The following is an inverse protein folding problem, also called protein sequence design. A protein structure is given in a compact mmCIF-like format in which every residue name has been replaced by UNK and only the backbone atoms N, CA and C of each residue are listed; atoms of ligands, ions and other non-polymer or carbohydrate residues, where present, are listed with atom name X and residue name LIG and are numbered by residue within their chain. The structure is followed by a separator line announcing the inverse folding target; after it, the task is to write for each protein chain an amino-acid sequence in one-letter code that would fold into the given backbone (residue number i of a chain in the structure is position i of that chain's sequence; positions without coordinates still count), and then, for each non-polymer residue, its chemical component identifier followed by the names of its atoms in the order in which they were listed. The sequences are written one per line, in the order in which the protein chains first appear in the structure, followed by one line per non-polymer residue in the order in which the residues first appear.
data_IF_805610084534
#
_entry.id   IF_805610084534
#
_cell.length_a   1.000
_cell.length_b   1.000
_cell.length_c   1.000
_cell.angle_alpha   90.00
_cell.angle_beta   90.00
_cell.angle_gamma   90.00
#
_symmetry.space_group_name_H-M   'P 1'
#
loop_
_entity.id
_entity.type
_entity.pdbx_description
1 polymer ?
#
# COMPACT_ATOMS: atom_id res chain seq x y z
N UNK A 1 15.90 -23.27 -11.94
CA UNK A 1 16.29 -21.43 -11.72
C UNK A 1 15.44 -20.90 -12.59
N UNK A 2 14.11 -20.82 -12.35
CA UNK A 2 13.49 -19.17 -13.50
C UNK A 2 14.77 -18.45 -13.44
N UNK A 3 15.31 -18.02 -14.46
CA UNK A 3 15.43 -16.55 -14.99
C UNK A 3 15.09 -15.27 -14.72
N UNK A 4 15.05 -14.93 -13.09
CA UNK A 4 14.48 -13.75 -13.53
C UNK A 4 14.52 -12.53 -14.35
N UNK A 5 13.98 -12.51 -15.12
CA UNK A 5 13.96 -11.11 -16.39
C UNK A 5 14.01 -9.64 -15.66
N UNK A 6 14.93 -8.66 -15.29
CA UNK A 6 15.00 -7.84 -14.63
C UNK A 6 14.55 -6.93 -16.12
N UNK A 7 13.51 -5.79 -15.33
CA UNK A 7 12.96 -4.90 -17.00
C UNK A 7 14.18 -4.28 -16.84
N UNK A 8 13.96 -3.68 -18.45
CA UNK A 8 14.84 -2.30 -18.15
C UNK A 8 14.83 -0.98 -17.29
N UNK A 9 15.20 0.11 -16.83
CA UNK A 9 15.29 0.67 -16.12
C UNK A 9 14.26 1.73 -16.72
N UNK A 10 13.08 2.09 -16.07
CA UNK A 10 12.16 2.90 -16.83
C UNK A 10 12.77 4.66 -16.76
N UNK A 11 13.62 4.47 -15.72
CA UNK A 11 14.10 6.15 -15.46
C UNK A 11 15.47 6.34 -15.50
N UNK A 12 15.87 7.38 -16.53
CA UNK A 12 17.66 7.23 -16.54
C UNK A 12 18.15 8.05 -15.77
N UNK A 13 17.18 8.54 -14.38
CA UNK A 13 18.03 8.95 -12.79
C UNK A 13 18.21 7.58 -11.91
N UNK A 14 17.12 6.71 -12.07
CA UNK A 14 17.29 5.94 -11.41
C UNK A 14 18.64 4.96 -11.69
N UNK A 15 18.93 5.02 -13.44
CA UNK A 15 20.01 3.76 -14.12
C UNK A 15 20.80 4.36 -13.12
N UNK A 16 21.39 5.88 -13.40
CA UNK A 16 22.65 6.64 -12.73
C UNK A 16 22.43 6.44 -11.34
N UNK A 17 21.61 6.82 -10.83
CA UNK A 17 21.89 6.57 -8.95
C UNK A 17 22.36 4.77 -8.88
N UNK A 18 21.81 3.86 -9.84
CA UNK A 18 22.85 2.30 -9.74
C UNK A 18 24.24 2.21 -10.20
N UNK A 19 24.03 3.13 -11.24
CA UNK A 19 25.37 3.03 -11.87
C UNK A 19 26.18 3.28 -10.84
N UNK A 20 26.31 4.63 -10.51
CA UNK A 20 27.22 5.03 -8.75
C UNK A 20 27.38 3.87 -7.67
N UNK A 21 26.52 2.81 -7.44
CA UNK A 21 26.96 1.88 -6.42
C UNK A 21 28.15 1.24 -6.66
N UNK A 22 28.98 1.03 -5.77
CA UNK A 22 30.30 -0.09 -5.57
C UNK A 22 29.08 -1.23 -6.78
N UNK A 23 30.14 -2.28 -7.09
CA UNK A 23 29.81 -3.43 -7.55
C UNK A 23 28.81 -4.34 -7.10
N UNK A 24 29.42 -4.48 -5.88
CA UNK A 24 29.13 -5.43 -4.86
C UNK A 24 27.45 -5.26 -4.62
N UNK A 25 27.23 -3.87 -3.57
CA UNK A 25 25.78 -2.88 -3.32
C UNK A 25 25.02 -3.08 -5.18
N UNK A 26 25.55 -2.72 -6.21
CA UNK A 26 24.79 -2.37 -7.12
C UNK A 26 24.18 -3.60 -7.13
N UNK A 27 24.75 -5.01 -7.64
CA UNK A 27 24.31 -6.37 -7.73
C UNK A 27 23.42 -6.50 -6.53
N UNK A 28 23.02 -6.13 -5.24
CA UNK A 28 22.75 -6.75 -4.59
C UNK A 28 21.42 -5.83 -4.80
N UNK A 29 20.98 -4.37 -5.07
CA UNK A 29 19.78 -3.67 -5.34
C UNK A 29 19.63 -4.30 -6.41
N UNK A 30 19.89 -4.58 -7.82
CA UNK A 30 19.29 -4.87 -8.96
C UNK A 30 18.48 -6.05 -8.22
N UNK A 31 18.88 -6.93 -7.74
CA UNK A 31 18.34 -8.44 -7.21
C UNK A 31 17.56 -8.13 -6.39
N UNK A 32 17.36 -6.72 -5.63
CA UNK A 32 16.02 -6.48 -4.77
C UNK A 32 15.01 -6.08 -5.81
N UNK A 33 15.57 -4.97 -6.77
CA UNK A 33 14.67 -4.57 -8.03
C UNK A 33 14.02 -5.67 -8.43
N UNK A 34 14.84 -6.48 -9.09
CA UNK A 34 13.94 -8.08 -9.94
C UNK A 34 12.98 -8.41 -8.92
N UNK A 35 13.36 -8.92 -7.68
CA UNK A 35 12.09 -9.43 -6.72
C UNK A 35 11.15 -8.59 -6.89
N UNK A 36 10.59 -7.01 -6.54
CA UNK A 36 9.84 -6.05 -6.19
C UNK A 36 9.21 -6.23 -7.56
N UNK A 37 9.89 -6.01 -8.85
CA UNK A 37 9.05 -6.37 -9.93
C UNK A 37 8.25 -7.47 -10.23
N UNK A 38 9.28 -9.02 -10.33
CA UNK A 38 8.53 -10.19 -10.07
C UNK A 38 7.92 -10.49 -9.27
N UNK A 39 7.35 -9.92 -7.92
CA UNK A 39 6.24 -10.11 -7.33
C UNK A 39 5.16 -8.93 -7.86
N UNK A 40 5.11 -7.58 -8.07
CA UNK A 40 4.25 -7.18 -8.45
C UNK A 40 3.56 -8.10 -9.85
N UNK A 41 4.40 -8.17 -10.96
CA UNK A 41 4.31 -8.91 -12.16
C UNK A 41 3.05 -10.46 -11.91
N UNK A 42 3.27 -11.25 -10.49
CA UNK A 42 1.78 -11.84 -9.98
C UNK A 42 0.61 -11.83 -9.35
N UNK A 43 0.57 -10.02 -9.12
CA UNK A 43 0.15 -9.70 -8.61
C UNK A 43 -1.14 -8.79 -9.42
N UNK A 44 -1.70 -8.75 -9.88
CA UNK A 44 -3.01 -8.04 -10.71
C UNK A 44 -3.76 -7.31 -10.10
N UNK A 45 -3.71 -6.95 -8.73
CA UNK A 45 -4.37 -6.09 -8.64
C UNK A 45 -3.39 -4.45 -8.24
N UNK A 46 -2.17 -4.90 -8.29
CA UNK A 46 -0.77 -4.16 -8.00
C UNK A 46 -0.49 -2.92 -9.38
N UNK A 47 -1.04 -3.96 -10.67
CA UNK A 47 -1.01 -3.26 -11.98
C UNK A 47 0.96 -2.82 -12.16
N UNK A 48 1.22 -2.19 -13.17
CA UNK A 48 2.46 -1.60 -13.54
C UNK A 48 3.07 -0.95 -12.31
N UNK A 49 4.49 -0.70 -12.07
CA UNK A 49 4.86 -0.04 -11.22
C UNK A 49 5.86 0.83 -11.77
N UNK A 50 5.73 2.41 -10.96
CA UNK A 50 6.50 3.64 -11.27
C UNK A 50 8.07 3.29 -10.43
N UNK A 51 8.80 3.79 -11.62
CA UNK A 51 9.96 3.55 -10.71
C UNK A 51 10.34 5.01 -10.80
N UNK A 52 10.99 5.29 -9.80
CA UNK A 52 11.34 7.08 -9.57
C UNK A 52 12.63 7.21 -8.79
N UNK A 53 12.89 8.06 -8.36
CA UNK A 53 14.15 9.10 -7.27
C UNK A 53 13.19 9.58 -6.08
N UNK A 54 12.83 8.98 -4.62
CA UNK A 54 12.57 9.33 -3.63
C UNK A 54 13.82 9.43 -2.17
N UNK A 55 14.59 10.77 -2.41
CA UNK A 55 15.56 11.48 -1.45
C UNK A 55 16.76 10.74 -1.65
N UNK A 56 16.87 10.32 -3.10
CA UNK A 56 17.95 9.89 -3.80
C UNK A 56 18.12 9.04 -3.80
N UNK A 57 17.13 7.60 -3.62
CA UNK A 57 16.98 6.26 -3.84
C UNK A 57 16.07 6.07 -4.46
N UNK A 58 16.18 4.38 -5.22
CA UNK A 58 15.17 3.87 -5.87
C UNK A 58 14.15 3.60 -5.40
N UNK A 59 12.95 4.21 -6.07
CA UNK A 59 11.51 4.08 -5.04
C UNK A 59 10.56 3.17 -5.99
N UNK A 60 9.80 2.72 -5.59
CA UNK A 60 8.76 1.72 -6.99
C UNK A 60 7.16 1.99 -5.78
N UNK A 61 6.09 2.50 -6.88
CA UNK A 61 4.90 2.88 -6.50
C UNK A 61 4.10 2.25 -7.11
N UNK A 62 2.47 2.23 -6.76
CA UNK A 62 1.82 2.01 -7.56
C UNK A 62 1.15 3.03 -7.94
N UNK A 63 1.61 3.87 -8.50
CA UNK A 63 1.30 5.15 -8.65
C UNK A 63 -0.80 5.33 -9.81
N UNK A 64 -0.48 4.06 -10.55
CA UNK A 64 -1.81 3.62 -11.31
C UNK A 64 -3.18 3.14 -10.57
N UNK A 65 -2.33 2.06 -9.88
CA UNK A 65 -3.47 1.50 -9.06
C UNK A 65 -3.77 1.72 -7.78
N UNK A 66 -2.99 2.40 -7.42
CA UNK A 66 -3.08 3.02 -5.71
C UNK A 66 -2.90 1.88 -4.70
N UNK A 67 -2.68 0.77 -4.95
CA UNK A 67 -2.95 -0.17 -4.43
C UNK A 67 -2.08 -0.60 -2.92
N UNK A 68 -0.90 0.15 -2.79
CA UNK A 68 0.19 -0.25 -2.42
C UNK A 68 0.78 1.28 -1.79
N UNK A 69 1.98 0.87 -0.63
CA UNK A 69 2.86 1.39 -0.12
C UNK A 69 3.70 1.98 -1.03
N UNK A 70 4.70 2.42 -1.30
CA UNK A 70 5.99 2.92 -1.88
C UNK A 70 6.75 1.99 -1.12
N UNK A 71 7.72 1.12 -2.04
CA UNK A 71 8.93 1.02 -1.67
C UNK A 71 10.14 1.37 -1.91
N UNK A 72 11.36 1.47 -1.02
CA UNK A 72 12.58 1.75 -1.57
C UNK A 72 13.67 1.06 -1.14
N UNK A 73 14.91 1.27 -1.81
CA UNK A 73 15.91 0.06 -1.75
C UNK A 73 17.00 1.12 -1.31
N UNK A 74 17.96 0.45 -0.74
CA UNK A 74 19.11 1.39 -1.15
C UNK A 74 20.53 0.73 0.66
N UNK A 75 21.44 2.36 -0.07
CA UNK A 75 22.25 1.46 1.29
C UNK A 75 21.73 2.79 2.53
N UNK A 76 21.96 2.25 3.94
CA UNK A 76 21.65 2.38 5.26
C UNK A 76 23.01 3.26 5.54
N UNK A 77 22.61 4.52 6.50
CA UNK A 77 23.95 5.65 6.24
C UNK A 77 24.80 5.31 7.31
N UNK A 78 24.14 4.79 8.48
CA UNK A 78 24.83 4.37 9.70
C UNK A 78 25.91 3.37 9.50
N UNK A 79 25.72 1.96 8.78
CA UNK A 79 26.50 0.77 8.57
C UNK A 79 26.70 0.72 7.42
N UNK A 80 26.30 1.31 6.20
CA UNK A 80 26.46 0.38 5.26
C UNK A 80 25.63 -0.80 4.81
N UNK A 81 24.62 -1.24 5.55
CA UNK A 81 24.07 -2.35 5.04
C UNK A 81 23.11 -1.77 3.63
N UNK A 82 23.02 -2.92 2.98
CA UNK A 82 21.50 -2.92 2.38
C UNK A 82 20.40 -2.90 2.97
N UNK A 83 19.16 -1.75 2.75
CA UNK A 83 17.99 -1.88 3.08
C UNK A 83 17.16 -1.82 2.23
N UNK A 84 15.86 -2.25 2.39
CA UNK A 84 14.65 -2.17 1.65
C UNK A 84 13.45 -1.42 2.98
N UNK A 85 13.20 -0.16 2.21
CA UNK A 85 12.71 0.69 3.00
C UNK A 85 11.37 0.70 3.11
N UNK A 86 10.43 1.06 4.29
CA UNK A 86 8.77 1.25 3.96
C UNK A 86 8.20 2.34 4.54
N UNK A 87 7.57 2.84 4.19
CA UNK A 87 6.82 3.68 4.73
C UNK A 87 6.52 3.90 6.67
N UNK A 88 7.23 4.70 7.01
CA UNK A 88 6.70 4.97 8.55
C UNK A 88 5.52 4.52 9.05
N UNK A 89 4.69 5.48 8.94
CA UNK A 89 3.46 5.60 9.15
C UNK A 89 2.31 4.40 9.01
N UNK A 90 2.87 2.98 8.55
CA UNK A 90 2.64 2.39 8.42
C UNK A 90 2.69 1.31 9.09
N UNK A 91 1.82 0.16 9.68
CA UNK A 91 2.14 -1.05 10.54
C UNK A 91 3.02 -2.27 9.48
N UNK A 92 3.06 -1.69 8.16
CA UNK A 92 3.80 -3.04 8.04
C UNK A 92 5.00 -3.76 8.22
N UNK A 93 6.03 -2.67 9.22
CA UNK A 93 7.47 -2.96 9.59
C UNK A 93 7.26 -3.90 10.70
N UNK A 94 5.57 -3.50 11.19
CA UNK A 94 5.18 -4.60 12.49
C UNK A 94 4.80 -6.08 11.85
N UNK A 95 4.34 -5.27 11.09
CA UNK A 95 3.39 -7.17 10.67
C UNK A 95 4.44 -7.84 9.90
N UNK A 96 5.65 -7.60 9.63
CA UNK A 96 6.94 -8.32 8.95
C UNK A 96 7.35 -9.14 10.38
N UNK A 97 7.95 -8.13 11.17
CA UNK A 97 8.03 -8.92 12.70
C UNK A 97 7.20 -10.07 13.04
N UNK A 98 6.01 -9.47 12.93
CA UNK A 98 4.84 -10.77 13.66
C UNK A 98 4.93 -12.06 12.77
N UNK A 99 5.47 -11.93 11.71
CA UNK A 99 5.25 -13.25 10.45
C UNK A 99 6.59 -13.31 10.26
N UNK A 100 7.93 -13.10 10.78
CA UNK A 100 9.54 -13.35 10.50
C UNK A 100 10.41 -12.82 11.57
N UNK A 101 10.46 -12.92 12.60
CA UNK A 101 10.78 -12.85 13.88
C UNK A 101 12.23 -13.03 14.10
N UNK A 102 12.68 -14.32 13.21
CA UNK A 102 13.73 -14.65 13.31
C UNK A 102 14.78 -14.35 12.09
N UNK A 103 14.08 -14.15 10.87
CA UNK A 103 14.09 -14.53 9.61
C UNK A 103 14.78 -13.48 8.92
N UNK A 104 14.65 -12.39 9.47
CA UNK A 104 15.14 -10.86 8.72
C UNK A 104 15.39 -10.41 9.79
N UNK A 105 16.48 -9.22 9.51
CA UNK A 105 16.37 -8.13 10.53
C UNK A 105 16.01 -6.96 10.09
N UNK A 106 15.40 -6.24 11.24
CA UNK A 106 14.70 -4.73 10.95
C UNK A 106 15.12 -3.63 11.36
N UNK A 107 15.34 -2.50 10.98
CA UNK A 107 15.85 -1.16 10.82
C UNK A 107 14.52 -0.56 11.55
N UNK A 108 14.78 0.06 13.18
CA UNK A 108 13.87 0.58 13.82
C UNK A 108 12.54 -0.06 13.12
N UNK A 109 11.53 1.15 12.47
CA UNK A 109 10.19 0.73 12.23
C UNK A 109 9.97 1.22 10.68
N UNK A 110 11.04 0.90 9.65
CA UNK A 110 11.11 1.89 8.53
C UNK A 110 11.73 0.75 7.33
N UNK A 111 12.22 0.01 7.95
CA UNK A 111 13.32 -1.22 7.33
C UNK A 111 13.51 -2.42 7.30
N UNK A 112 13.59 -3.32 6.42
CA UNK A 112 14.80 -4.60 6.36
C UNK A 112 15.57 -4.73 6.13
N UNK A 113 16.88 -4.55 6.73
CA UNK A 113 18.41 -4.81 7.04
C UNK A 113 18.73 -6.44 5.88
N UNK A 114 19.67 -6.21 5.04
CA UNK A 114 20.25 -7.32 4.79
C UNK A 114 21.91 -7.45 4.72
N UNK A 115 22.51 -8.09 5.35
CA UNK A 115 23.78 -8.84 5.93
C UNK A 115 24.26 -8.81 4.30
N UNK A 116 25.90 -7.93 4.51
CA UNK A 116 26.86 -8.11 3.59
C UNK A 116 27.36 -9.73 3.29
N UNK A 117 27.12 -10.64 3.86
CA UNK A 117 26.88 -12.25 3.82
C UNK A 117 25.90 -13.06 3.70
N UNK A 118 24.66 -12.51 3.57
CA UNK A 118 23.17 -13.21 4.07
C UNK A 118 22.75 -13.53 2.35
N UNK A 119 22.18 -14.83 2.68
CA UNK A 119 21.53 -15.12 1.70
C UNK A 119 20.16 -14.51 1.57
N UNK A 120 19.26 -13.59 0.65
CA UNK A 120 17.75 -13.21 0.89
C UNK A 120 17.29 -14.27 1.11
N UNK A 121 16.21 -14.20 1.47
CA UNK A 121 15.03 -15.08 1.82
C UNK A 121 14.38 -14.69 0.84
N UNK A 122 14.01 -15.38 -0.76
CA UNK A 122 13.44 -14.72 -1.56
C UNK A 122 11.83 -14.94 -0.97
N UNK A 123 11.34 -16.64 -0.21
CA UNK A 123 10.49 -16.31 -0.08
C UNK A 123 9.56 -15.67 0.59
N UNK A 124 9.94 -15.29 1.82
CA UNK A 124 10.11 -14.57 2.63
C UNK A 124 9.69 -13.07 2.42
N UNK A 125 10.45 -12.32 1.68
CA UNK A 125 11.07 -11.01 1.06
C UNK A 125 9.75 -10.74 0.20
N UNK A 126 9.44 -11.96 -0.58
CA UNK A 126 8.55 -11.46 -1.98
C UNK A 126 7.41 -11.21 -0.76
N UNK A 127 6.89 -11.88 0.12
CA UNK A 127 5.50 -11.87 0.73
C UNK A 127 5.78 -10.60 1.41
N UNK A 128 6.75 -10.45 2.14
CA UNK A 128 6.73 -8.11 2.37
C UNK A 128 6.61 -7.93 1.44
N UNK A 129 6.58 -7.87 0.54
CA UNK A 129 6.64 -6.68 -0.80
C UNK A 129 5.60 -7.15 -1.48
N UNK A 130 4.77 -7.95 -1.42
CA UNK A 130 3.18 -8.22 -1.47
C UNK A 130 2.41 -7.36 -0.51
N UNK A 131 2.84 -7.41 0.45
CA UNK A 131 2.12 -6.88 1.38
C UNK A 131 2.03 -5.52 1.67
N UNK A 132 3.32 -4.85 1.22
CA UNK A 132 3.76 -3.53 0.88
C UNK A 132 2.83 -2.88 -0.61
N UNK A 133 3.09 -3.82 -1.53
CA UNK A 133 2.27 -3.28 -2.54
C UNK A 133 0.89 -3.42 -3.14
N UNK A 134 0.40 -4.39 -1.96
CA UNK A 134 -1.22 -4.12 -1.62
C UNK A 134 -1.69 -3.69 -0.57
N UNK A 135 -0.96 -2.75 -0.01
CA UNK A 135 -1.56 -2.06 1.92
C UNK A 135 -2.78 -1.59 1.61
N UNK A 136 -2.61 -0.58 0.88
CA UNK A 136 -3.88 0.02 0.60
C UNK A 136 -4.98 -0.43 0.09
N UNK A 137 -5.06 -1.57 -1.00
CA UNK A 137 -5.95 -2.56 -1.32
C UNK A 137 -6.52 -3.24 -0.08
N UNK A 138 -5.74 -3.80 0.87
CA UNK A 138 -6.39 -4.42 2.06
C UNK A 138 -6.84 -3.34 2.76
N UNK A 139 -6.44 -2.39 3.20
CA UNK A 139 -7.09 -1.83 4.09
C UNK A 139 -8.49 -1.13 3.80
N UNK A 140 -8.69 -0.60 2.40
CA UNK A 140 -10.05 -0.63 1.89
C UNK A 140 -10.90 -1.91 2.23
N UNK A 141 -10.70 -3.09 1.70
CA UNK A 141 -11.65 -4.16 1.90
C UNK A 141 -11.82 -4.39 2.88
N UNK A 142 -10.87 -4.13 4.35
CA UNK A 142 -11.30 -4.24 5.70
C UNK A 142 -12.36 -3.11 6.06
N UNK A 143 -12.04 -1.92 5.68
CA UNK A 143 -13.06 -0.62 5.96
C UNK A 143 -14.45 -1.30 5.52
N UNK A 144 -14.79 -1.76 4.33
CA UNK A 144 -16.10 -2.23 3.25
C UNK A 144 -16.78 -3.09 4.08
N UNK A 145 -15.77 -3.93 5.19
CA UNK A 145 -16.29 -4.87 5.22
C UNK A 145 -17.20 -5.08 6.56
N UNK A 146 -16.62 -3.84 7.45
CA UNK A 146 -16.47 -3.23 8.71
C UNK A 146 -17.58 -1.97 8.93
N UNK A 147 -18.64 -1.42 7.58
CA UNK A 147 -19.50 -0.48 7.56
C UNK A 147 -20.50 -1.04 8.14
N UNK A 148 -21.62 -1.04 9.02
CA UNK A 148 -22.76 -1.04 10.13
C UNK A 148 -23.54 -0.88 8.47
N UNK A 149 -24.38 -2.20 8.18
CA UNK A 149 -25.27 -2.52 6.92
C UNK A 149 -26.74 -1.44 8.08
N UNK A 150 -26.53 -0.15 7.27
CA UNK A 150 -27.88 0.52 7.85
C UNK A 150 -28.97 -0.12 6.94
N UNK A 151 -29.87 -0.50 8.44
CA UNK A 151 -31.58 -1.03 7.27
C UNK A 151 -32.42 -0.16 7.23
N UNK A 152 -32.60 -0.81 5.93
CA UNK A 152 -33.68 0.44 5.80
C UNK A 152 -34.78 1.00 5.92
N UNK A 153 -34.90 2.21 6.53
CA UNK A 153 -36.32 2.48 7.41
C UNK A 153 -37.93 1.94 6.87
N UNK A 154 -37.78 1.37 7.57
CA UNK A 154 -40.00 0.50 7.72
C UNK A 154 -40.59 1.85 7.04
N UNK A 155 -41.40 1.64 5.88
CA UNK A 155 -41.93 2.57 5.15
C UNK A 155 -43.51 2.60 6.33
N UNK A 156 -43.59 3.51 7.20
CA UNK A 156 -45.01 3.27 7.90
C UNK A 156 -46.35 4.25 6.81
N UNK A 157 -46.75 3.59 6.54
CA UNK A 157 -47.83 3.84 5.94
C UNK A 157 -48.54 4.78 6.85
N UNK A 158 -49.40 5.89 6.43
CA UNK A 158 -50.45 5.98 7.48
C UNK A 158 -52.02 6.22 7.05
N UNK A 159 -52.41 5.12 7.70
CA UNK A 159 -54.30 4.79 7.46
C UNK A 159 -55.20 6.36 7.30
N UNK A 160 -56.09 5.97 6.98
CA UNK A 160 -57.24 7.50 6.43
C UNK A 160 -58.01 7.36 7.79
N UNK A 161 -58.18 9.03 7.98
CA UNK A 161 -59.50 8.75 8.71
C UNK A 161 -60.00 10.53 8.41
N UNK A 162 -60.98 10.23 8.05
CA UNK A 162 -62.49 11.30 8.27
C UNK A 162 -62.77 12.55 7.70
N UNK A 163 -63.32 13.16 7.62
CA UNK A 163 -63.12 15.03 7.41
C UNK A 163 -64.79 15.36 8.19
N UNK A 164 -64.52 16.20 9.11
CA UNK A 164 -66.37 16.79 9.61
C UNK A 164 -66.02 18.34 9.00
N UNK A 165 -67.47 18.19 8.29
CA UNK A 165 -68.02 19.42 7.92
C UNK A 165 -68.41 20.66 8.69
N UNK A 166 -68.73 21.58 8.37
CA UNK A 166 -69.61 23.11 8.95
C UNK A 166 -70.10 23.55 10.23
N UNK A 167 -69.39 24.79 10.11
CA UNK A 167 -70.56 25.79 10.39
C UNK A 167 -70.14 27.43 10.32
N UNK A 168 -71.21 27.68 9.39
CA UNK A 168 -71.58 29.04 9.20
C UNK A 168 -71.67 30.20 10.59
N UNK A 169 -71.10 31.01 10.97
CA UNK A 169 -71.97 32.03 11.54
C UNK A 169 -71.55 33.46 11.08
N UNK A 170 -72.46 34.70 10.49
CA UNK A 170 -72.24 35.52 9.48
C UNK A 170 -71.90 37.04 10.60
N UNK A 171 -71.74 37.73 9.76
CA UNK A 171 -71.33 39.23 9.97
C UNK A 171 -72.27 40.03 10.79
N UNK A 172 -71.76 41.18 11.27
CA UNK A 172 -72.27 42.29 11.74
C UNK A 172 -71.93 43.14 12.12
N UNK A 173 -72.15 44.54 11.57
CA UNK A 173 -71.34 45.57 10.96
C UNK A 173 -71.69 46.96 11.95
N UNK A 174 -70.91 47.89 12.73
CA UNK A 174 -71.28 48.86 12.81
C UNK A 174 -70.30 49.56 14.01
N UNK A 175 -69.37 50.55 13.62
CA UNK A 175 -69.55 51.89 13.44
C UNK A 175 -68.29 52.62 13.99
#
# INVERSE_FOLDING_TARGET
MKRTSIPAFSDRNVAKVFDAYPEDIRARLVRLRGLIFDTAKNMEEVGPLEETLKWGQPSYLTTESGSGSTIRIGREKADGRIAMYFHCQTDLVATFRDLYPTQMTYGGNRSILFEASDRILEKALRHCIGLALTYHARKSAVKSNNVPVRKPASRTTPASARPKAAALKPRARQS
#
